data_IF_277686759630
#
_entry.id   IF_277686759630
#
_cell.length_a   1.000
_cell.length_b   1.000
_cell.length_c   1.000
_cell.angle_alpha   90.00
_cell.angle_beta   90.00
_cell.angle_gamma   90.00
#
_symmetry.space_group_name_H-M   'P 1'
#
loop_
_entity.id
_entity.type
_entity.pdbx_description
1 polymer ?
#
# COMPACT_ATOMS: atom_id res chain seq x y z
N UNK A 1 -7.84 18.97 -12.84
CA UNK A 1 -7.98 18.37 -12.14
C UNK A 1 -7.39 18.89 -10.67
N UNK A 2 -7.86 19.86 -9.87
CA UNK A 2 -7.37 20.63 -8.64
C UNK A 2 -6.49 19.49 -7.19
N UNK A 3 -5.35 20.21 -7.24
CA UNK A 3 -4.69 19.09 -6.31
C UNK A 3 -5.50 19.24 -4.99
N UNK A 4 -5.52 20.85 -4.77
CA UNK A 4 -6.21 21.30 -3.20
C UNK A 4 -7.24 20.69 -2.77
N UNK A 5 -8.45 20.11 -3.53
CA UNK A 5 -9.68 19.13 -2.94
C UNK A 5 -9.43 17.79 -2.51
N UNK A 6 -8.35 17.19 -3.14
CA UNK A 6 -7.65 16.22 -2.18
C UNK A 6 -8.05 16.43 -1.20
N UNK A 7 -8.31 16.05 -0.24
CA UNK A 7 -8.21 16.36 1.63
C UNK A 7 -7.11 14.97 2.18
N UNK A 8 -6.88 15.42 2.59
CA UNK A 8 -5.55 15.35 3.72
C UNK A 8 -5.82 13.56 4.99
N UNK A 9 -5.43 12.67 4.91
CA UNK A 9 -5.74 11.97 5.76
C UNK A 9 -4.80 12.28 6.76
N UNK A 10 -5.56 13.09 8.02
CA UNK A 10 -4.80 14.02 9.00
C UNK A 10 -5.34 13.11 10.50
N UNK A 11 -4.65 13.22 11.90
CA UNK A 11 -5.78 13.22 12.80
C UNK A 11 -4.46 14.44 13.62
N UNK A 12 -5.47 15.02 14.24
CA UNK A 12 -5.34 16.31 14.64
C UNK A 12 -5.14 16.08 16.12
N UNK A 13 -5.93 15.15 16.78
CA UNK A 13 -5.27 14.21 18.14
C UNK A 13 -4.05 13.85 18.30
N UNK A 14 -3.57 13.15 17.43
CA UNK A 14 -2.40 12.67 17.59
C UNK A 14 -1.05 13.67 16.73
N UNK A 15 -1.80 14.26 16.06
CA UNK A 15 -0.46 15.28 14.89
C UNK A 15 0.03 14.41 14.11
N UNK A 16 -0.67 13.56 13.39
CA UNK A 16 -0.02 12.64 12.14
C UNK A 16 -0.77 13.37 10.83
N UNK A 17 -0.17 13.04 9.62
CA UNK A 17 -0.36 13.38 8.14
C UNK A 17 -0.12 12.07 7.46
N UNK A 18 -1.04 11.28 7.63
CA UNK A 18 -0.96 9.66 7.03
C UNK A 18 -0.71 9.27 4.83
N UNK A 19 0.34 9.09 4.48
CA UNK A 19 -0.06 8.67 3.20
C UNK A 19 -0.49 7.40 3.16
N UNK A 20 -1.02 7.17 2.04
CA UNK A 20 -1.73 5.43 2.29
C UNK A 20 -2.11 4.84 0.57
N UNK A 21 -0.72 4.96 0.25
CA UNK A 21 -1.24 4.83 -1.35
C UNK A 21 -2.23 3.18 -1.41
N UNK A 22 -2.55 2.95 -2.96
CA UNK A 22 -3.33 1.58 -3.55
C UNK A 22 -2.56 0.35 -3.01
N UNK A 23 -2.98 -0.71 -1.99
CA UNK A 23 -2.74 -1.73 -2.25
C UNK A 23 -1.92 -2.24 -1.09
N UNK A 24 -1.56 -1.63 -0.29
CA UNK A 24 -0.35 -1.13 0.97
C UNK A 24 -1.55 -1.60 2.25
N UNK A 25 -2.25 -2.47 2.27
CA UNK A 25 -3.07 -2.92 3.25
C UNK A 25 -4.00 -1.40 3.87
N UNK A 26 -3.95 -0.50 2.92
CA UNK A 26 -4.03 1.38 3.76
C UNK A 26 -5.62 0.58 3.99
N UNK A 27 -6.89 0.23 4.19
CA UNK A 27 -8.03 0.14 4.39
C UNK A 27 -7.83 -0.54 5.87
N UNK A 28 -6.89 -1.40 6.10
CA UNK A 28 -7.15 -1.96 7.60
C UNK A 28 -6.04 -0.87 8.38
N UNK A 29 -5.35 -0.28 7.50
CA UNK A 29 -4.82 0.55 8.50
C UNK A 29 -4.87 2.28 8.99
N UNK A 30 -6.37 2.06 7.73
CA UNK A 30 -7.53 3.37 7.94
C UNK A 30 -8.13 3.09 9.65
N UNK A 31 -9.10 1.42 9.24
CA UNK A 31 -10.04 1.49 10.41
C UNK A 31 -9.31 1.32 12.07
N UNK A 32 -8.49 0.82 11.96
CA UNK A 32 -7.15 1.18 13.35
C UNK A 32 -6.88 2.87 13.92
N UNK A 33 -6.67 3.61 12.56
CA UNK A 33 -6.45 4.79 12.65
C UNK A 33 -7.87 5.92 13.00
N UNK A 34 -9.05 5.08 12.14
CA UNK A 34 -10.66 5.79 12.70
C UNK A 34 -10.80 5.52 13.92
N UNK A 35 -10.16 4.19 14.77
CA UNK A 35 -10.80 3.53 15.84
C UNK A 35 -10.21 4.68 16.58
N UNK A 36 -8.70 4.34 16.77
CA UNK A 36 -8.09 4.68 17.67
C UNK A 36 -7.04 6.00 18.10
N UNK A 37 -7.58 6.78 16.70
CA UNK A 37 -6.37 7.71 16.15
C UNK A 37 -7.44 8.92 15.52
N UNK A 38 -8.60 8.64 15.98
CA UNK A 38 -9.30 10.38 14.72
C UNK A 38 -9.53 10.94 13.64
N UNK A 39 -8.80 9.59 13.27
CA UNK A 39 -8.38 10.11 11.82
C UNK A 39 -9.78 10.10 10.80
N UNK A 40 -9.12 11.50 10.31
CA UNK A 40 -10.59 12.51 9.53
C UNK A 40 -11.65 12.19 10.02
N UNK A 41 -12.31 12.76 11.17
CA UNK A 41 -13.34 12.54 11.73
C UNK A 41 -14.74 12.72 11.79
N UNK A 42 -14.46 14.16 10.44
CA UNK A 42 -15.87 14.43 9.36
C UNK A 42 -16.26 13.75 8.11
N UNK A 43 -15.14 12.92 7.88
CA UNK A 43 -14.90 11.69 7.06
C UNK A 43 -15.77 10.70 7.15
N UNK A 44 -17.04 9.84 6.40
CA UNK A 44 -16.94 10.81 4.77
C UNK A 44 -18.03 11.75 4.55
N UNK A 45 -17.92 12.62 3.79
CA UNK A 45 -18.64 13.85 3.69
C UNK A 45 -18.86 14.20 2.42
N UNK A 46 -20.05 14.78 1.78
CA UNK A 46 -20.26 15.34 0.58
C UNK A 46 -19.78 16.20 -0.17
N UNK A 47 -18.21 16.87 0.20
CA UNK A 47 -17.19 16.96 -0.44
C UNK A 47 -16.37 15.62 -0.17
N UNK A 48 -16.14 14.80 0.99
CA UNK A 48 -15.27 14.14 0.85
C UNK A 48 -15.90 12.57 0.76
N UNK A 49 -16.11 11.76 -0.16
CA UNK A 49 -17.16 11.01 -0.28
C UNK A 49 -16.75 9.55 -0.07
N UNK A 50 -15.21 9.62 0.56
CA UNK A 50 -14.19 8.59 1.09
C UNK A 50 -14.25 8.94 2.63
N UNK A 51 -13.86 7.48 3.45
CA UNK A 51 -13.32 7.80 4.43
C UNK A 51 -11.88 8.07 4.46
N UNK A 52 -11.28 7.55 3.55
CA UNK A 52 -9.71 8.25 3.21
C UNK A 52 -9.53 8.56 2.10
N UNK A 53 -8.07 8.66 1.47
CA UNK A 53 -7.50 8.95 -0.08
C UNK A 53 -6.13 8.18 -0.06
N UNK A 54 -5.92 7.77 -1.04
CA UNK A 54 -5.07 7.08 -1.43
C UNK A 54 -3.69 8.37 -2.30
N UNK A 55 -3.61 9.39 -2.21
CA UNK A 55 -3.00 10.35 -2.71
C UNK A 55 -3.53 11.20 -2.10
N UNK A 56 -2.74 12.23 -1.33
CA UNK A 56 -2.68 13.64 -0.88
C UNK A 56 -1.22 14.23 -1.01
N UNK A 57 -1.69 15.81 -0.02
CA UNK A 57 -0.04 16.48 -0.46
C UNK A 57 -0.26 16.80 1.26
N UNK A 58 0.80 17.23 1.69
CA UNK A 58 0.82 17.77 2.99
C UNK A 58 -0.20 19.02 3.32
N UNK A 59 -1.27 19.01 4.43
CA UNK A 59 -2.04 19.75 4.74
C UNK A 59 -1.93 21.21 4.55
N UNK A 60 -2.20 22.81 4.64
CA UNK A 60 -1.90 23.17 5.16
C UNK A 60 -1.99 23.92 6.89
N UNK A 61 -3.17 22.96 7.33
CA UNK A 61 -3.42 23.07 8.90
C UNK A 61 -2.75 22.56 9.64
N UNK A 62 -1.78 21.57 8.79
CA UNK A 62 -0.48 20.85 9.39
C UNK A 62 0.44 21.36 9.56
N UNK A 63 0.86 22.00 10.73
CA UNK A 63 2.44 22.46 11.11
C UNK A 63 3.28 21.93 11.44
N UNK A 64 4.75 21.89 11.67
CA UNK A 64 5.66 21.88 11.89
C UNK A 64 6.19 20.60 13.12
N UNK A 65 5.07 20.42 14.29
CA UNK A 65 4.65 19.32 15.37
C UNK A 65 3.71 18.25 14.77
N UNK A 66 3.25 18.12 13.08
CA UNK A 66 2.93 16.79 12.99
C UNK A 66 4.16 15.94 12.26
N UNK A 67 3.91 14.72 12.56
CA UNK A 67 4.79 13.60 11.80
C UNK A 67 4.26 13.05 10.56
N UNK A 68 4.67 12.43 9.49
CA UNK A 68 4.45 11.88 8.56
C UNK A 68 4.84 10.52 8.79
N UNK A 69 3.47 9.66 8.28
CA UNK A 69 3.19 8.50 8.54
C UNK A 69 3.02 7.73 7.20
N UNK A 70 3.62 6.80 6.68
CA UNK A 70 3.38 6.14 5.37
C UNK A 70 3.02 4.76 5.39
N UNK A 71 2.49 4.21 4.48
CA UNK A 71 2.09 3.10 4.43
C UNK A 71 2.54 2.62 3.16
N UNK A 72 3.26 1.23 3.39
CA UNK A 72 4.31 0.55 1.94
C UNK A 72 4.14 -0.62 2.49
N UNK A 73 4.11 -0.89 1.28
CA UNK A 73 4.20 -3.01 0.74
C UNK A 73 5.42 -3.46 -0.25
N UNK A 74 6.14 -4.45 -0.29
CA UNK A 74 6.96 -5.09 -0.89
C UNK A 74 6.42 -5.10 -2.80
N UNK A 75 6.90 -4.51 -3.41
CA UNK A 75 6.71 -3.86 -4.81
C UNK A 75 5.97 -5.60 -5.16
N UNK A 76 6.42 -6.13 -5.68
CA UNK A 76 5.86 -7.58 -6.39
C UNK A 76 4.55 -8.16 -5.47
N UNK A 77 4.79 -7.94 -3.88
CA UNK A 77 3.12 -8.46 -3.66
C UNK A 77 2.42 -7.28 -3.53
N UNK A 78 2.50 -5.86 -3.83
CA UNK A 78 1.81 -5.02 -3.90
C UNK A 78 0.82 -5.29 -5.97
N UNK A 79 2.10 -5.32 -6.34
CA UNK A 79 1.45 -5.47 -7.50
C UNK A 79 0.77 -6.70 -7.92
N UNK A 80 1.30 -8.20 -7.08
CA UNK A 80 0.04 -9.23 -7.63
C UNK A 80 -1.34 -8.78 -7.07
N UNK A 81 -1.38 -8.25 -5.91
CA UNK A 81 -2.30 -7.37 -5.25
C UNK A 81 -3.33 -6.87 -6.37
N UNK A 82 -2.53 -5.87 -6.98
CA UNK A 82 -3.49 -4.95 -8.21
C UNK A 82 -3.95 -5.92 -9.23
N UNK A 83 -2.98 -6.49 -9.68
CA UNK A 83 -3.23 -7.92 -10.92
C UNK A 83 -4.39 -8.44 -10.57
N UNK A 84 -4.63 -9.13 -9.27
CA UNK A 84 -5.68 -9.47 -9.25
C UNK A 84 -6.75 -9.13 -8.86
N UNK A 85 -6.94 -7.78 -8.67
CA UNK A 85 -8.33 -7.04 -8.85
C UNK A 85 -8.91 -6.78 -10.36
N UNK A 86 -7.79 -6.67 -11.20
CA UNK A 86 -8.42 -6.25 -12.33
C UNK A 86 -8.41 -8.41 -13.10
N UNK A 87 -7.73 -9.39 -12.85
CA UNK A 87 -8.24 -10.34 -13.44
C UNK A 87 -9.99 -10.90 -12.82
N UNK A 88 -9.61 -10.03 -11.62
CA UNK A 88 -11.51 -10.26 -11.45
C UNK A 88 -12.66 -9.86 -12.10
N UNK A 89 -12.35 -8.91 -12.86
CA UNK A 89 -13.26 -7.91 -13.53
C UNK A 89 -13.52 -6.30 -12.67
N UNK A 90 -12.49 -6.60 -11.56
CA UNK A 90 -12.55 -5.00 -10.98
C UNK A 90 -12.48 -3.72 -11.47
N UNK A 91 -13.25 -2.09 -11.63
CA UNK A 91 -12.58 -1.29 -12.32
C UNK A 91 -11.36 -1.40 -12.21
N UNK A 92 -10.04 -0.67 -13.12
CA UNK A 92 -8.39 -1.26 -13.62
C UNK A 92 -8.42 0.01 -14.26
N UNK A 93 -6.99 -0.08 -14.68
CA UNK A 93 -6.44 0.71 -15.50
C UNK A 93 -5.23 -0.64 -16.02
N UNK A 94 -4.61 -1.34 -15.88
CA UNK A 94 -4.15 -2.33 -16.81
C UNK A 94 -4.75 -2.83 -18.27
N UNK A 95 -3.56 -3.32 -18.57
CA UNK A 95 -3.89 -3.64 -20.29
C UNK A 95 -4.08 -5.11 -20.50
N UNK A 96 -4.99 -5.57 -20.52
CA UNK A 96 -5.28 -7.26 -20.52
C UNK A 96 -5.07 -8.25 -19.13
N UNK A 97 -5.57 -7.69 -18.47
CA UNK A 97 -5.11 -8.66 -17.19
C UNK A 97 -5.33 -10.62 -16.96
N UNK A 98 -5.90 -10.63 -18.14
CA UNK A 98 -6.12 -12.02 -18.48
C UNK A 98 -5.06 -12.92 -19.46
N UNK A 99 -3.91 -12.00 -19.64
CA UNK A 99 -2.83 -12.46 -19.83
C UNK A 99 -1.59 -12.46 -19.05
N UNK A 100 -2.04 -12.68 -17.70
CA UNK A 100 -1.03 -12.91 -16.67
C UNK A 100 -0.29 -11.41 -16.32
N UNK A 101 0.55 -11.76 -14.72
CA UNK A 101 1.01 -10.48 -14.13
C UNK A 101 2.24 -9.77 -14.68
N UNK A 102 3.15 -10.72 -15.33
CA UNK A 102 4.28 -10.63 -16.46
C UNK A 102 3.81 -9.45 -17.40
N UNK A 103 2.81 -9.61 -18.14
CA UNK A 103 2.66 -9.54 -19.64
C UNK A 103 2.02 -7.92 -19.38
N UNK A 104 1.01 -7.81 -18.35
CA UNK A 104 0.09 -6.61 -17.79
C UNK A 104 1.53 -5.72 -17.08
N UNK A 105 2.26 -6.03 -16.24
CA UNK A 105 3.37 -5.29 -15.83
C UNK A 105 3.87 -4.69 -17.04
N UNK A 106 4.44 -5.34 -17.76
CA UNK A 106 5.83 -5.07 -19.23
C UNK A 106 5.15 -4.12 -19.72
N UNK A 107 3.21 -4.45 -19.89
CA UNK A 107 3.13 -2.94 -20.80
C UNK A 107 2.19 -2.29 -20.12
N UNK A 108 2.26 -1.92 -19.43
CA UNK A 108 2.51 -0.33 -18.13
C UNK A 108 3.09 0.63 -19.03
N UNK A 109 2.60 1.92 -19.14
CA UNK A 109 3.61 3.14 -19.57
C UNK A 109 4.12 3.37 -18.44
N UNK A 110 5.30 4.16 -18.75
CA UNK A 110 6.32 4.63 -17.92
C UNK A 110 6.01 5.84 -17.25
N UNK A 111 4.50 6.60 -17.46
CA UNK A 111 4.19 7.28 -16.77
C UNK A 111 2.99 6.62 -15.77
N UNK A 112 2.44 5.93 -16.42
CA UNK A 112 1.92 4.68 -14.83
C UNK A 112 2.53 4.21 -13.70
N UNK A 113 3.81 3.86 -13.74
CA UNK A 113 4.90 3.21 -13.23
C UNK A 113 5.18 3.97 -12.26
N UNK A 114 5.41 4.96 -12.95
CA UNK A 114 5.85 6.44 -12.21
C UNK A 114 4.60 6.67 -11.01
N UNK A 115 3.41 7.12 -11.69
CA UNK A 115 2.37 7.23 -10.51
C UNK A 115 2.44 6.56 -10.20
N UNK A 116 2.26 4.99 -9.95
CA UNK A 116 2.47 4.22 -9.11
C UNK A 116 3.55 3.73 -8.03
N UNK A 117 4.82 4.51 -7.88
CA UNK A 117 5.92 4.25 -6.97
C UNK A 117 5.52 4.65 -5.66
N UNK A 118 5.60 4.31 -4.96
CA UNK A 118 5.22 4.40 -3.12
C UNK A 118 6.27 5.48 -3.24
N UNK A 119 7.93 5.40 -3.03
CA UNK A 119 8.71 6.39 -2.74
C UNK A 119 8.09 7.80 -2.55
N UNK A 120 7.88 7.84 -4.49
CA UNK A 120 7.68 9.33 -5.41
C UNK A 120 6.17 10.02 -4.49
N UNK A 121 5.26 9.02 -4.43
CA UNK A 121 4.24 9.31 -3.79
C UNK A 121 4.05 9.98 -2.63
N UNK A 122 4.81 9.05 -1.72
CA UNK A 122 5.13 9.60 -0.40
C UNK A 122 6.03 10.72 0.25
N UNK A 123 6.87 10.79 -1.37
CA UNK A 123 7.75 12.07 -1.00
C UNK A 123 7.13 13.48 -1.01
N UNK A 124 5.88 12.71 -2.60
CA UNK A 124 4.97 14.70 -2.94
C UNK A 124 4.00 14.73 -1.58
N UNK A 125 3.81 13.90 -0.68
CA UNK A 125 3.06 14.58 0.65
C UNK A 125 3.89 15.02 1.35
N UNK A 126 5.19 14.83 1.43
CA UNK A 126 6.28 15.34 3.22
C UNK A 126 7.51 14.94 2.26
N UNK A 127 8.21 15.68 2.61
CA UNK A 127 10.10 16.13 2.39
C UNK A 127 10.95 14.81 3.27
N UNK A 128 10.08 14.16 4.92
CA UNK A 128 10.23 13.50 5.66
C UNK A 128 9.72 12.56 5.85
N UNK A 129 9.85 11.25 6.20
CA UNK A 129 9.20 10.20 6.89
C UNK A 129 9.89 9.89 8.14
N UNK A 130 8.72 10.03 9.24
CA UNK A 130 8.54 9.87 10.55
C UNK A 130 8.74 8.15 10.53
N UNK A 131 7.79 7.71 9.97
CA UNK A 131 7.82 6.75 10.20
C UNK A 131 6.92 5.61 9.10
N UNK A 132 7.18 4.17 8.85
CA UNK A 132 6.50 3.48 8.41
C UNK A 132 5.96 2.39 8.28
N UNK A 133 4.40 2.08 7.75
CA UNK A 133 4.08 0.83 8.26
C UNK A 133 3.51 -0.20 6.59
N UNK A 134 4.54 -1.06 7.08
CA UNK A 134 4.93 -2.36 6.16
C UNK A 134 3.24 -2.72 6.14
N UNK A 135 2.85 -3.42 5.09
CA UNK A 135 1.88 -4.14 4.87
C UNK A 135 2.03 -5.65 5.59
N UNK A 136 3.51 -5.66 5.54
CA UNK A 136 4.10 -7.38 5.62
C UNK A 136 3.96 -7.43 7.56
N UNK A 137 4.28 -6.47 8.22
CA UNK A 137 4.36 -5.89 9.75
C UNK A 137 3.63 -5.16 10.06
N UNK A 138 2.09 -4.87 10.03
CA UNK A 138 1.29 -3.55 10.37
C UNK A 138 1.35 -3.66 11.65
N UNK A 139 1.25 -5.09 12.60
CA UNK A 139 0.78 -4.51 14.25
C UNK A 139 2.10 -4.50 14.77
N UNK A 140 3.45 -4.68 14.24
CA UNK A 140 4.69 -4.22 14.87
C UNK A 140 5.09 -3.33 14.89
N UNK A 141 4.73 -2.26 13.41
CA UNK A 141 5.14 -1.07 13.02
C UNK A 141 4.32 -0.25 13.79
N UNK A 142 2.88 -0.62 13.45
CA UNK A 142 1.69 0.32 14.36
C UNK A 142 1.87 0.33 15.80
N UNK A 143 2.61 -0.82 16.51
CA UNK A 143 3.24 -0.37 18.07
C UNK A 143 4.42 0.57 18.18
N UNK A 144 4.94 0.85 17.19
CA UNK A 144 6.49 1.68 17.50
C UNK A 144 5.17 3.29 17.07
N UNK A 145 4.29 3.44 17.33
CA UNK A 145 3.59 4.77 17.24
C UNK A 145 3.34 4.92 18.83
N UNK A 146 3.82 5.87 19.96
CA UNK A 146 3.74 6.17 21.06
C UNK A 146 2.27 6.61 21.37
N UNK A 147 1.50 6.59 20.86
CA UNK A 147 -0.11 6.27 21.35
C UNK A 147 -1.05 5.39 20.90
N UNK A 148 -0.43 4.35 19.89
CA UNK A 148 -0.82 3.17 19.56
C UNK A 148 -1.68 2.24 21.19
N UNK A 149 -2.87 1.94 21.17
CA UNK A 149 -2.79 1.08 22.62
C UNK A 149 -2.19 -0.04 22.32
N UNK A 150 -1.85 -0.80 23.69
CA UNK A 150 -0.92 -2.35 23.36
C UNK A 150 -1.26 -3.56 22.97
N UNK A 151 -3.29 -3.32 22.88
CA UNK A 151 -4.28 -4.44 22.36
C UNK A 151 -5.05 -3.85 21.49
N UNK A 152 -4.83 -4.07 19.81
CA UNK A 152 -5.29 -3.77 18.83
C UNK A 152 -5.24 -4.92 18.08
N UNK A 153 -6.95 -5.19 17.06
CA UNK A 153 -6.38 -6.44 15.77
C UNK A 153 -6.26 -5.37 15.17
N UNK A 154 -5.16 -6.40 14.16
CA UNK A 154 -4.93 -6.33 13.10
C UNK A 154 -5.82 -6.87 12.18
N UNK A 155 -7.25 -6.35 11.32
CA UNK A 155 -7.97 -7.41 10.29
C UNK A 155 -7.35 -8.51 9.53
N UNK A 156 -7.51 -9.78 9.28
CA UNK A 156 -6.60 -10.48 8.72
C UNK A 156 -6.50 -10.18 7.19
N UNK A 157 -5.71 -9.82 6.84
CA UNK A 157 -5.62 -9.21 5.32
C UNK A 157 -4.80 -10.29 4.51
N UNK A 158 -6.01 -11.14 4.09
CA UNK A 158 -5.44 -12.66 4.00
C UNK A 158 -4.84 -12.91 3.13
N UNK A 159 -4.37 -14.21 2.74
CA UNK A 159 -3.30 -14.53 1.87
C UNK A 159 -3.95 -14.29 0.61
N UNK A 160 -3.12 -13.80 -0.38
CA UNK A 160 -4.03 -13.28 -1.79
C UNK A 160 -4.23 -14.93 -1.96
N UNK A 161 -5.38 -15.44 -2.34
CA UNK A 161 -5.77 -16.60 -3.35
C UNK A 161 -5.33 -15.99 -4.46
N UNK A 162 -4.63 -16.64 -5.55
CA UNK A 162 -3.96 -16.58 -7.02
C UNK A 162 -5.05 -17.58 -7.60
N UNK A 163 -5.71 -16.41 -8.98
CA UNK A 163 -5.98 -17.64 -9.67
C UNK A 163 -5.13 -18.37 -9.70
N UNK A 164 -5.48 -19.63 -10.39
CA UNK A 164 -5.16 -20.80 -10.92
C UNK A 164 -4.25 -20.56 -12.16
N UNK A 165 -3.66 -19.59 -12.17
CA UNK A 165 -2.64 -19.34 -13.46
C UNK A 165 -1.02 -20.07 -13.60
N UNK A 166 -0.95 -20.02 -14.45
CA UNK A 166 1.00 -20.29 -14.49
C UNK A 166 2.11 -19.36 -14.16
N UNK A 167 1.93 -18.75 -12.95
CA UNK A 167 3.02 -17.76 -12.73
C UNK A 167 4.56 -17.91 -13.16
N UNK A 168 5.49 -17.41 -14.24
CA UNK A 168 6.86 -17.54 -13.96
C UNK A 168 7.37 -16.64 -12.45
N UNK A 169 6.88 -17.24 -11.43
CA UNK A 169 7.87 -16.18 -10.52
C UNK A 169 9.08 -15.35 -10.55
N UNK A 170 10.14 -15.87 -10.78
CA UNK A 170 11.09 -15.69 -11.03
C UNK A 170 11.34 -14.00 -11.72
N UNK A 171 10.26 -15.00 -13.38
CA UNK A 171 10.53 -13.67 -14.11
C UNK A 171 9.80 -12.37 -13.75
N UNK A 172 8.89 -12.96 -13.06
CA UNK A 172 8.07 -11.78 -12.41
C UNK A 172 8.36 -11.16 -11.20
N UNK A 173 9.34 -11.60 -10.41
CA UNK A 173 10.16 -10.68 -9.74
C UNK A 173 10.98 -10.12 -10.05
N UNK A 174 11.77 -10.14 -11.30
CA UNK A 174 12.63 -9.34 -12.07
C UNK A 174 11.96 -8.61 -12.37
N UNK A 175 11.13 -8.25 -13.36
CA UNK A 175 9.98 -7.32 -13.72
C UNK A 175 9.99 -6.20 -13.10
N UNK A 176 9.08 -6.86 -11.37
CA UNK A 176 8.80 -5.60 -10.45
C UNK A 176 10.11 -5.26 -10.06
N UNK A 177 11.09 -5.61 -9.92
CA UNK A 177 12.45 -5.30 -9.48
C UNK A 177 12.81 -4.02 -10.49
N UNK A 178 13.04 -4.19 -11.49
CA UNK A 178 13.33 -3.15 -12.49
C UNK A 178 12.30 -2.11 -12.82
N UNK A 179 11.04 -2.20 -12.40
CA UNK A 179 10.31 -1.03 -12.79
C UNK A 179 9.70 -0.38 -11.65
N UNK A 180 9.90 -0.93 -10.35
CA UNK A 180 10.05 -0.41 -9.54
C UNK A 180 11.49 -0.43 -8.30
N UNK A 181 12.09 -0.31 -9.13
CA UNK A 181 12.92 -0.39 -8.23
C UNK A 181 13.58 0.71 -7.49
N UNK A 182 13.12 1.68 -7.76
CA UNK A 182 12.92 3.02 -6.64
C UNK A 182 12.82 2.53 -5.14
N UNK A 183 11.43 1.63 -5.34
CA UNK A 183 10.28 1.18 -4.15
C UNK A 183 11.23 0.69 -3.62
N UNK A 184 11.92 -0.63 -3.72
CA UNK A 184 13.27 -1.55 -3.35
C UNK A 184 13.79 -1.22 -2.60
N UNK A 185 14.79 0.06 -3.27
CA UNK A 185 15.82 0.54 -2.79
C UNK A 185 15.77 1.44 -1.73
N UNK A 186 15.04 2.17 -1.72
CA UNK A 186 14.44 3.57 -0.65
C UNK A 186 13.62 2.43 0.33
N UNK A 187 12.77 1.94 0.52
CA UNK A 187 12.41 0.74 1.49
C UNK A 187 13.15 -0.38 1.54
N UNK A 188 14.30 -0.34 1.32
CA UNK A 188 15.43 -1.82 1.81
C UNK A 188 14.42 -3.15 1.70
N UNK A 189 13.65 -3.36 0.91
CA UNK A 189 12.97 -4.72 0.09
C UNK A 189 13.94 -5.35 -0.68
N UNK A 190 13.99 -6.63 -0.51
CA UNK A 190 15.22 -7.42 -1.13
C UNK A 190 14.23 -7.78 -2.23
N UNK A 191 15.03 -8.09 -3.56
CA UNK A 191 14.18 -8.68 -5.08
C UNK A 191 13.38 -10.09 -4.36
N UNK A 192 14.03 -10.95 -3.73
CA UNK A 192 13.37 -12.40 -3.21
C UNK A 192 12.97 -12.76 -2.05
N UNK A 193 12.87 -11.75 -1.60
CA UNK A 193 11.94 -11.18 -0.03
C UNK A 193 10.56 -12.28 0.11
N UNK A 194 10.30 -13.30 0.86
CA UNK A 194 9.09 -14.28 0.53
C UNK A 194 8.89 -14.08 2.22
N UNK A 195 7.48 -13.49 2.26
CA UNK A 195 6.53 -13.40 3.47
C UNK A 195 5.55 -14.09 3.35
N UNK A 196 5.44 -15.30 4.17
CA UNK A 196 4.48 -16.34 4.58
C UNK A 196 2.84 -16.16 4.73
N UNK A 197 2.78 -15.04 5.09
CA UNK A 197 1.54 -14.36 5.35
C UNK A 197 1.19 -14.34 4.06
N UNK A 198 1.69 -13.82 3.42
CA UNK A 198 1.22 -14.05 1.29
C UNK A 198 1.39 -14.61 0.35
N UNK A 199 1.90 -15.62 1.08
CA UNK A 199 2.11 -17.13 -0.28
C UNK A 199 1.33 -18.34 0.34
N UNK A 200 0.68 -18.85 -0.62
CA UNK A 200 0.12 -20.52 -0.07
C UNK A 200 0.91 -21.03 0.22
N UNK A 201 1.18 -21.54 1.09
CA UNK A 201 1.76 -22.72 1.51
C UNK A 201 2.54 -23.96 0.56
N UNK A 202 3.48 -23.67 0.03
CA UNK A 202 3.83 -24.97 -0.72
C UNK A 202 3.20 -25.93 -0.76
N UNK A 203 2.38 -26.76 -0.83
CA UNK A 203 1.79 -27.96 -0.18
C UNK A 203 3.10 -29.27 -0.21
N UNK A 204 3.46 -29.59 0.56
CA UNK A 204 4.75 -30.33 0.34
C UNK A 204 3.81 -31.98 0.30
N UNK A 205 4.38 -32.15 -1.79
CA UNK A 205 3.87 -33.51 -1.53
C UNK A 205 4.92 -34.66 -0.98
N UNK A 206 4.06 -35.10 0.12
CA UNK A 206 4.60 -36.24 0.99
C UNK A 206 4.35 -37.45 -0.29
N UNK A 207 5.00 -37.62 -1.61
CA UNK A 207 5.71 -39.41 -2.35
C UNK A 207 5.14 -39.96 -0.60
N UNK A 208 4.20 -40.79 -0.73
CA UNK A 208 4.35 -42.25 -0.21
C UNK A 208 4.93 -43.37 -0.95
#
# INVERSE_FOLDING_TARGET
MDFQKRGANISHKYKFVWTAPAKVASRSVRDIFIEHCDLNPDWPSEEHPSNFTHVNNWPDEAGDDYIHIASIRHPYYRWLSYWKYGYHGEEHEMCDPLNGPVMCLQTMSEDWIKGWNQWDLIRNTSKTIDLLIRAENIKEDLKELWFMPDDFDVPFIGKTEFPRVNINEEHLRQVCYDRFYNDYIKFGYEKDEVYEIWERPKKKFRFR
#
